data_IF_855372878557
#
_entry.id   IF_855372878557
#
_cell.length_a   1.000
_cell.length_b   1.000
_cell.length_c   1.000
_cell.angle_alpha   90.00
_cell.angle_beta   90.00
_cell.angle_gamma   90.00
#
_symmetry.space_group_name_H-M   'P 1'
#
loop_
_entity.id
_entity.type
_entity.pdbx_description
1 polymer ?
#
# COMPACT_ATOMS: atom_id res chain seq x y z
N UNK A 1 9.97 8.27 8.39
CA UNK A 1 9.33 7.16 9.35
C UNK A 1 7.54 7.71 9.92
N UNK A 2 6.53 6.69 9.87
CA UNK A 2 5.60 7.14 10.16
C UNK A 2 5.37 5.80 11.45
N UNK A 3 4.88 6.90 12.64
CA UNK A 3 3.92 5.66 13.83
C UNK A 3 2.97 5.07 13.29
N UNK A 4 2.73 3.48 13.40
CA UNK A 4 1.82 2.43 13.36
C UNK A 4 0.50 3.54 13.66
N UNK A 5 0.03 3.89 14.15
CA UNK A 5 -1.06 4.08 14.80
C UNK A 5 -1.61 5.11 13.52
N UNK A 6 -0.89 6.16 13.24
CA UNK A 6 -1.14 7.01 12.22
C UNK A 6 -0.73 7.57 11.20
N UNK A 7 -0.60 5.80 10.53
CA UNK A 7 -0.01 5.04 9.30
C UNK A 7 -0.83 5.54 8.52
N UNK A 8 -2.45 4.76 8.65
CA UNK A 8 -3.26 4.40 8.04
C UNK A 8 -3.78 5.75 7.37
N UNK A 9 -4.05 6.95 8.68
CA UNK A 9 -4.45 8.00 8.11
C UNK A 9 -3.42 9.22 7.17
N UNK A 10 -2.35 8.63 7.50
CA UNK A 10 -1.11 9.47 6.82
C UNK A 10 -1.16 8.78 5.44
N UNK A 11 -1.41 7.56 5.11
CA UNK A 11 -1.12 6.88 3.58
C UNK A 11 -2.34 7.63 3.03
N UNK A 12 -3.77 7.57 3.53
CA UNK A 12 -4.39 7.90 2.93
C UNK A 12 -4.78 9.23 2.38
N UNK A 13 -4.37 10.10 3.12
CA UNK A 13 -4.27 11.59 2.94
C UNK A 13 -2.83 11.51 1.65
N UNK A 14 -1.83 10.50 2.15
CA UNK A 14 -0.75 10.91 1.04
C UNK A 14 -1.65 10.08 -0.64
N UNK A 15 -2.34 9.26 -0.58
CA UNK A 15 -3.07 8.63 -1.95
C UNK A 15 -3.96 9.08 -2.39
N UNK A 16 -4.43 10.29 -1.63
CA UNK A 16 -5.72 11.10 -2.11
C UNK A 16 -5.25 12.32 -2.90
N UNK A 17 -3.78 12.78 -2.62
CA UNK A 17 -3.07 14.02 -3.28
C UNK A 17 -2.27 13.12 -4.27
N UNK A 18 -2.44 11.66 -4.65
CA UNK A 18 -1.25 11.34 -5.38
C UNK A 18 -1.72 10.99 -6.65
N UNK A 19 -0.99 11.76 -8.20
CA UNK A 19 -1.59 11.44 -9.63
C UNK A 19 -1.30 10.40 -10.09
N UNK A 20 -2.38 9.72 -10.61
CA UNK A 20 -2.59 8.42 -11.14
C UNK A 20 -1.09 8.06 -12.04
N UNK A 21 -1.05 6.37 -11.88
CA UNK A 21 0.17 5.83 -12.04
C UNK A 21 1.40 6.10 -11.37
N UNK A 22 1.38 6.61 -10.36
CA UNK A 22 2.15 6.71 -8.81
C UNK A 22 1.91 6.06 -8.46
N UNK A 23 3.43 5.70 -7.55
CA UNK A 23 3.29 4.71 -6.40
C UNK A 23 3.86 4.97 -4.62
N UNK A 24 3.44 4.58 -4.06
CA UNK A 24 3.94 4.35 -2.86
C UNK A 24 4.86 2.76 -2.31
N UNK A 25 5.89 3.22 -1.22
CA UNK A 25 6.82 2.01 -1.16
C UNK A 25 6.84 1.81 0.38
N UNK A 26 5.76 0.81 0.64
CA UNK A 26 5.92 0.85 2.48
C UNK A 26 6.36 -0.20 2.94
N UNK A 27 7.72 -0.01 4.05
CA UNK A 27 8.12 -1.18 4.57
C UNK A 27 7.93 -1.00 5.92
N UNK A 28 8.73 -2.17 6.35
CA UNK A 28 9.58 -2.75 7.84
C UNK A 28 10.57 -1.66 8.10
N UNK A 29 10.48 -1.71 9.60
CA UNK A 29 11.52 -0.99 10.06
C UNK A 29 13.25 -1.82 9.44
N UNK A 30 13.24 -3.18 9.43
CA UNK A 30 14.37 -3.74 8.34
C UNK A 30 14.18 -4.33 7.26
N UNK A 31 13.42 -3.63 6.61
CA UNK A 31 13.04 -3.65 5.02
C UNK A 31 12.77 -4.92 4.19
N UNK A 32 12.51 -6.11 5.25
CA UNK A 32 12.65 -7.22 4.94
C UNK A 32 10.94 -7.46 4.37
N UNK A 33 10.32 -6.58 4.91
CA UNK A 33 8.95 -6.82 4.65
C UNK A 33 8.10 -5.28 4.33
N UNK A 34 6.77 -5.88 3.38
CA UNK A 34 6.63 -4.39 2.50
C UNK A 34 5.11 -5.11 1.89
N UNK A 35 5.08 -3.75 1.67
CA UNK A 35 3.36 -3.44 0.47
C UNK A 35 3.67 -2.03 -0.71
N UNK A 36 3.36 -2.54 -1.61
CA UNK A 36 3.38 -0.99 -2.37
C UNK A 36 2.04 -0.99 -2.84
N UNK A 37 1.42 0.48 -2.79
CA UNK A 37 0.06 1.30 -3.13
C UNK A 37 0.43 1.99 -4.15
N UNK A 38 -0.20 1.65 -5.57
CA UNK A 38 -0.60 2.02 -6.73
C UNK A 38 -1.72 2.68 -6.92
N UNK A 39 -1.77 4.13 -7.50
CA UNK A 39 -2.92 4.63 -8.23
C UNK A 39 -2.96 4.04 -9.65
N UNK A 40 -3.76 3.10 -9.77
CA UNK A 40 -4.18 3.07 -11.33
C UNK A 40 -5.17 3.73 -11.60
N UNK A 41 -6.04 4.26 -11.23
CA UNK A 41 -7.04 4.87 -11.64
C UNK A 41 -7.72 5.96 -10.55
N UNK A 42 -8.40 7.00 -10.97
CA UNK A 42 -8.75 8.27 -9.82
C UNK A 42 -9.26 7.96 -8.39
N UNK A 43 -9.83 6.41 -8.34
CA UNK A 43 -10.60 5.88 -7.71
C UNK A 43 -10.20 4.30 -7.25
N UNK A 44 -9.36 3.94 -7.68
CA UNK A 44 -8.29 2.66 -7.85
C UNK A 44 -7.52 2.45 -7.47
N UNK A 45 -6.80 1.86 -6.13
CA UNK A 45 -5.54 1.69 -5.74
C UNK A 45 -5.30 0.48 -6.31
N UNK A 46 -4.43 -0.44 -6.62
CA UNK A 46 -3.88 -1.83 -5.96
C UNK A 46 -2.53 -1.59 -4.88
N UNK A 47 -2.58 -3.05 -4.36
CA UNK A 47 -1.98 -3.01 -3.14
C UNK A 47 -1.34 -4.21 -3.75
N UNK A 48 0.30 -4.30 -3.80
CA UNK A 48 0.97 -5.19 -3.79
C UNK A 48 1.48 -5.64 -2.55
N UNK A 49 1.39 -6.67 -2.00
CA UNK A 49 2.05 -7.46 -0.77
C UNK A 49 3.39 -7.98 -1.04
N UNK A 50 4.84 -7.68 -0.26
CA UNK A 50 5.98 -8.38 -0.70
C UNK A 50 6.28 -8.86 0.77
N UNK A 51 6.05 -9.83 1.46
CA UNK A 51 5.98 -9.91 2.75
C UNK A 51 5.78 -11.50 3.18
N UNK A 52 5.04 -11.74 4.06
CA UNK A 52 4.84 -13.26 4.82
C UNK A 52 3.89 -13.81 3.99
N UNK A 53 2.93 -12.68 2.80
CA UNK A 53 2.34 -13.12 1.60
C UNK A 53 2.69 -12.35 0.63
N UNK A 54 2.35 -12.67 -0.79
CA UNK A 54 2.53 -12.54 -1.81
C UNK A 54 1.38 -12.18 -2.56
N UNK A 55 0.75 -11.48 -2.17
CA UNK A 55 -0.77 -11.12 -2.11
C UNK A 55 -1.16 -9.50 -2.95
N UNK A 56 -2.38 -9.58 -3.99
CA UNK A 56 -2.39 -8.59 -4.79
C UNK A 56 -3.78 -8.26 -4.43
N UNK A 57 -4.06 -6.90 -4.28
CA UNK A 57 -5.08 -6.10 -3.97
C UNK A 57 -5.80 -5.07 -4.21
N UNK A 58 -7.17 -5.22 -4.81
CA UNK A 58 -7.85 -3.88 -5.84
C UNK A 58 -8.63 -3.48 -4.91
N UNK A 59 -8.70 -2.31 -4.41
CA UNK A 59 -9.70 -1.41 -4.21
C UNK A 59 -10.03 0.01 -3.77
N UNK A 60 -11.05 0.81 -3.84
CA UNK A 60 -11.14 2.38 -4.03
C UNK A 60 -11.15 2.57 -2.47
N UNK A 61 -10.96 4.17 -2.09
CA UNK A 61 -10.55 4.53 -1.10
C UNK A 61 -10.83 4.20 0.27
N UNK A 62 -11.77 4.01 0.56
CA UNK A 62 -13.04 3.39 1.45
C UNK A 62 -12.09 1.98 2.17
N UNK A 63 -12.40 1.00 0.86
CA UNK A 63 -11.69 -0.38 0.82
C UNK A 63 -10.43 -0.22 1.73
N UNK A 64 -9.35 0.22 1.41
CA UNK A 64 -8.02 0.24 1.33
C UNK A 64 -7.99 0.48 3.06
N UNK A 65 -8.68 1.26 3.95
CA UNK A 65 -8.74 0.82 5.23
C UNK A 65 -8.67 -0.24 6.09
N UNK A 66 -9.41 -1.26 5.76
CA UNK A 66 -9.60 -2.52 6.10
C UNK A 66 -8.77 -3.51 5.44
N UNK A 67 -8.17 -2.94 4.51
CA UNK A 67 -6.59 -3.78 3.76
C UNK A 67 -5.79 -3.26 4.70
N UNK A 68 -5.45 -2.09 4.78
CA UNK A 68 -4.23 -1.43 5.41
C UNK A 68 -4.11 -2.09 6.66
N UNK A 69 -5.49 -1.95 7.82
CA UNK A 69 -5.41 -2.46 9.21
C UNK A 69 -4.98 -4.01 9.06
N UNK A 70 -5.79 -4.94 7.96
CA UNK A 70 -5.13 -6.67 8.00
C UNK A 70 -3.35 -6.61 7.73
N UNK A 71 -3.27 -5.69 6.78
CA UNK A 71 -1.66 -5.52 6.16
C UNK A 71 -0.62 -5.26 7.49
N UNK A 72 -1.21 -4.20 8.43
CA UNK A 72 -0.74 -3.81 9.58
C UNK A 72 -0.23 -5.09 10.90
N UNK A 73 -1.64 -5.73 10.50
CA UNK A 73 -1.73 -6.62 11.57
C UNK A 73 -0.91 -8.02 11.54
N UNK A 74 -0.77 -8.35 10.27
CA UNK A 74 -0.21 -9.75 9.66
C UNK A 74 1.44 -9.45 9.52
N UNK A 75 1.88 -8.17 8.45
CA UNK A 75 2.86 -8.10 8.30
C UNK A 75 3.90 -7.43 8.88
N UNK A 76 3.63 -6.41 10.41
CA UNK A 76 3.71 -5.43 11.38
C UNK A 76 3.41 -5.77 12.35
N UNK A 77 3.39 -6.67 12.89
CA UNK A 77 2.94 -7.14 14.23
C UNK A 77 3.52 -6.71 15.40
N UNK A 78 5.26 -6.46 15.30
CA UNK A 78 6.44 -5.63 16.27
C UNK A 78 6.55 -4.56 15.78
N UNK A 79 5.90 -4.13 14.79
CA UNK A 79 6.37 -3.13 14.23
C UNK A 79 5.98 -1.46 14.45
N UNK A 80 6.67 -0.36 15.12
CA UNK A 80 5.83 0.73 16.10
C UNK A 80 6.45 1.56 14.90
N UNK A 81 7.23 1.94 14.10
CA UNK A 81 7.49 2.63 12.88
C UNK A 81 7.78 2.42 11.78
N UNK A 82 6.99 2.63 10.67
CA UNK A 82 6.73 2.56 9.41
C UNK A 82 7.37 3.21 8.38
N UNK A 83 8.25 2.78 7.22
CA UNK A 83 8.98 3.59 6.11
C UNK A 83 7.95 3.51 4.96
N UNK A 84 7.54 4.70 4.88
CA UNK A 84 7.35 5.37 3.47
C UNK A 84 7.74 6.23 2.77
N UNK A 85 7.60 5.77 1.23
CA UNK A 85 8.88 6.13 0.27
C UNK A 85 7.78 6.36 -0.78
N UNK A 86 8.08 7.82 -1.63
CA UNK A 86 7.21 8.09 -2.92
C UNK A 86 8.29 7.43 -4.07
N UNK A 87 8.02 6.37 -4.76
CA UNK A 87 9.01 6.24 -5.80
C UNK A 87 8.32 6.81 -7.01
N UNK A 88 7.47 7.44 -7.00
CA UNK A 88 6.92 8.33 -8.01
C UNK A 88 6.23 7.60 -9.03
N UNK A 89 6.43 7.62 -10.63
CA UNK A 89 5.70 7.08 -11.75
C UNK A 89 6.03 5.38 -11.28
N UNK A 90 4.67 4.53 -11.56
CA UNK A 90 4.97 3.53 -11.64
C UNK A 90 5.51 3.21 -13.33
N UNK A 91 6.32 2.37 -13.26
CA UNK A 91 6.42 1.49 -14.78
C UNK A 91 5.35 1.11 -15.34
N UNK A 92 4.90 0.36 -16.26
CA UNK A 92 3.80 -0.08 -17.09
C UNK A 92 3.66 -1.95 -16.56
N UNK A 93 4.87 -2.50 -15.86
CA UNK A 93 4.83 -3.79 -15.33
C UNK A 93 4.29 -3.81 -14.36
N UNK A 94 4.03 -2.82 -13.51
CA UNK A 94 3.30 -2.64 -12.34
C UNK A 94 1.89 -2.72 -12.40
N UNK A 95 1.41 -1.79 -13.21
CA UNK A 95 0.45 -1.42 -13.93
C UNK A 95 -0.92 -2.81 -14.68
N UNK A 96 0.13 -3.72 -14.82
CA UNK A 96 -0.77 -5.05 -15.08
C UNK A 96 -1.86 -5.65 -14.41
N UNK A 97 -3.25 -4.71 -14.33
CA UNK A 97 -4.32 -5.14 -13.44
C UNK A 97 -4.07 -6.47 -12.82
N UNK A 98 -4.06 -6.96 -11.47
CA UNK A 98 -4.12 -7.64 -10.44
C UNK A 98 -5.35 -8.25 -11.08
N UNK A 99 -5.35 -9.86 -11.25
CA UNK A 99 -6.63 -10.57 -11.58
C UNK A 99 -7.68 -10.57 -10.59
N UNK A 100 -8.34 -9.65 -10.68
CA UNK A 100 -9.24 -8.86 -9.62
C UNK A 100 -9.70 -10.64 -8.67
N UNK A 101 -9.20 -10.52 -7.54
CA UNK A 101 -9.75 -11.04 -6.60
C UNK A 101 -10.41 -10.45 -5.68
N UNK A 102 -12.25 -9.94 -6.30
CA UNK A 102 -13.38 -9.10 -5.74
C UNK A 102 -13.20 -9.85 -4.32
N UNK A 103 -13.17 -9.20 -3.37
CA UNK A 103 -13.29 -9.33 -2.06
C UNK A 103 -14.57 -8.94 -1.69
#
# INVERSE_FOLDING_TARGET
MIAKETLIDSLLKKLKSMPVGHYYDVRSYKRDRGFYVIKSEEDEYCILERGFFEEEYVSDLDGLNNIFKKLLKIEFPRSHKIRVYNMGKASECILKKPKRKKI
#
